data_IF_178697162540
#
_entry.id   IF_178697162540
#
_cell.length_a   1.000
_cell.length_b   1.000
_cell.length_c   1.000
_cell.angle_alpha   90.00
_cell.angle_beta   90.00
_cell.angle_gamma   90.00
#
_symmetry.space_group_name_H-M   'P 1'
#
loop_
_entity.id
_entity.type
_entity.pdbx_description
1 polymer ?
#
# COMPACT_ATOMS: atom_id res chain seq x y z
N UNK A 1 18.12 -5.39 8.72
CA UNK A 1 18.77 -4.34 8.97
C UNK A 1 17.91 -3.41 9.13
N UNK A 2 18.37 -1.84 10.13
CA UNK A 2 17.33 -0.60 9.55
C UNK A 2 18.55 0.01 8.78
N UNK A 3 17.06 1.04 8.06
CA UNK A 3 18.02 2.22 6.88
C UNK A 3 19.26 2.58 7.76
N UNK A 4 18.95 3.23 9.09
CA UNK A 4 20.03 4.07 10.12
C UNK A 4 21.33 3.39 10.16
N UNK A 5 21.17 1.78 10.31
CA UNK A 5 22.07 0.83 10.55
C UNK A 5 23.07 0.64 9.46
N UNK A 6 22.64 0.20 8.01
CA UNK A 6 22.82 0.33 7.19
C UNK A 6 23.60 1.76 6.75
N UNK A 7 22.84 2.83 6.73
CA UNK A 7 23.50 3.85 6.79
C UNK A 7 24.79 4.26 7.17
N UNK A 8 24.92 3.94 8.10
CA UNK A 8 26.12 3.75 9.84
C UNK A 8 27.44 2.97 9.11
N UNK A 9 27.09 1.89 8.42
CA UNK A 9 28.21 0.82 7.36
C UNK A 9 28.59 1.20 6.42
N UNK A 10 27.76 2.00 5.43
CA UNK A 10 28.42 2.33 4.35
C UNK A 10 29.41 3.92 4.76
N UNK A 11 29.05 4.40 6.06
CA UNK A 11 29.80 5.71 6.17
C UNK A 11 30.99 5.46 6.68
N UNK A 12 30.35 3.63 7.82
CA UNK A 12 31.74 3.22 8.23
C UNK A 12 32.98 2.61 7.55
N UNK A 13 32.38 1.85 6.25
CA UNK A 13 33.01 1.21 5.04
C UNK A 13 34.09 2.59 3.72
N UNK A 14 33.12 3.78 4.19
CA UNK A 14 33.82 4.82 2.73
C UNK A 14 34.73 6.14 3.60
N UNK A 15 34.82 6.04 5.21
CA UNK A 15 35.42 7.26 5.78
C UNK A 15 36.51 6.87 6.98
N UNK A 16 35.69 5.31 7.46
CA UNK A 16 37.08 4.84 8.30
C UNK A 16 37.73 4.44 8.02
N UNK A 17 39.09 4.66 7.68
CA UNK A 17 40.44 4.12 6.88
C UNK A 17 40.49 2.80 7.61
N UNK A 18 40.19 2.89 9.14
CA UNK A 18 40.56 1.19 9.63
C UNK A 18 39.42 0.21 9.14
N UNK A 19 38.39 0.09 8.82
CA UNK A 19 37.49 -0.37 8.58
C UNK A 19 37.79 -0.48 6.92
N UNK A 20 37.76 0.59 6.52
CA UNK A 20 38.11 0.22 4.93
C UNK A 20 39.20 -0.69 4.39
N UNK A 21 40.54 -0.40 5.23
CA UNK A 21 41.45 -1.24 4.81
C UNK A 21 41.60 -2.42 5.34
N UNK A 22 40.66 -3.27 6.58
CA UNK A 22 40.28 -4.53 6.70
C UNK A 22 39.13 -5.30 5.83
N UNK A 23 38.30 -3.94 5.55
CA UNK A 23 37.16 -4.98 4.62
C UNK A 23 38.02 -5.50 3.07
N UNK A 24 39.16 -4.27 2.70
CA UNK A 24 39.97 -4.62 1.48
C UNK A 24 40.77 -5.85 1.66
N UNK A 25 41.22 -5.85 2.84
CA UNK A 25 42.33 -7.35 3.03
C UNK A 25 41.25 -8.41 3.20
N UNK A 26 40.29 -8.37 3.95
CA UNK A 26 39.00 -9.28 3.89
C UNK A 26 38.60 -9.50 2.41
N UNK A 27 38.32 -8.72 1.86
CA UNK A 27 37.85 -9.30 0.25
C UNK A 27 39.13 -9.64 -0.59
N UNK A 28 40.38 -9.23 -0.60
CA UNK A 28 41.36 -10.11 -0.57
C UNK A 28 41.49 -11.73 -0.75
N UNK A 29 41.17 -11.84 0.15
CA UNK A 29 41.34 -13.26 1.60
C UNK A 29 40.05 -14.37 0.79
N UNK A 30 38.99 -13.55 0.18
CA UNK A 30 37.65 -13.94 -0.11
C UNK A 30 38.20 -15.97 -0.65
N UNK A 31 37.21 -16.89 -0.61
CA UNK A 31 37.66 -17.94 -1.45
C UNK A 31 37.26 -17.94 -2.89
N UNK A 32 37.98 -18.29 -4.08
CA UNK A 32 37.74 -18.61 -5.07
C UNK A 32 36.39 -18.42 -5.35
N UNK A 33 35.67 -19.32 -4.87
CA UNK A 33 34.30 -19.74 -4.81
C UNK A 33 33.46 -18.67 -4.54
N UNK A 34 33.44 -18.04 -3.39
CA UNK A 34 33.37 -16.48 -3.16
C UNK A 34 32.83 -15.83 -4.08
N UNK A 35 34.26 -15.71 -5.07
CA UNK A 35 34.71 -14.76 -5.76
C UNK A 35 33.47 -14.80 -7.34
N UNK A 36 33.67 -16.04 -7.53
CA UNK A 36 33.15 -16.95 -8.81
C UNK A 36 31.49 -16.69 -8.62
N UNK A 37 30.77 -17.13 -7.32
CA UNK A 37 29.69 -16.70 -7.17
C UNK A 37 29.15 -15.10 -7.61
N UNK A 38 30.13 -13.97 -6.82
CA UNK A 38 29.84 -12.91 -7.18
C UNK A 38 30.14 -12.42 -8.56
N UNK A 39 31.17 -12.57 -9.47
CA UNK A 39 31.40 -12.33 -10.64
C UNK A 39 30.43 -12.99 -11.37
N UNK A 40 29.83 -14.50 -11.21
CA UNK A 40 28.42 -14.86 -12.14
C UNK A 40 27.52 -14.27 -12.03
N UNK A 41 27.19 -13.12 -10.86
CA UNK A 41 26.29 -12.36 -10.54
C UNK A 41 25.89 -11.06 -11.34
N UNK A 42 27.07 -10.49 -11.66
CA UNK A 42 27.75 -9.55 -11.98
C UNK A 42 26.84 -8.55 -12.91
N UNK A 43 26.92 -7.04 -13.05
CA UNK A 43 25.89 -7.03 -14.20
C UNK A 43 26.60 -6.77 -15.52
N UNK A 44 26.73 -6.59 -16.41
CA UNK A 44 27.12 -6.76 -17.71
C UNK A 44 27.62 -5.27 -18.31
N UNK A 45 28.93 -5.45 -18.55
CA UNK A 45 29.66 -4.60 -18.63
C UNK A 45 29.32 -3.90 -20.45
N UNK A 46 29.27 -2.81 -20.62
CA UNK A 46 29.11 -2.41 -21.91
C UNK A 46 29.46 -2.96 -23.29
N UNK A 47 30.74 -2.98 -22.78
CA UNK A 47 31.87 -3.91 -23.60
C UNK A 47 31.64 -5.52 -23.87
N UNK A 48 31.27 -6.23 -22.94
CA UNK A 48 30.59 -7.47 -22.63
C UNK A 48 28.77 -7.41 -24.02
N UNK A 49 28.41 -6.59 -23.43
CA UNK A 49 27.31 -6.57 -24.51
C UNK A 49 27.47 -5.81 -25.96
N UNK A 50 28.19 -5.05 -26.49
CA UNK A 50 28.84 -5.02 -27.88
C UNK A 50 29.59 -6.44 -28.24
N UNK A 51 30.19 -7.38 -27.62
CA UNK A 51 30.56 -8.21 -28.22
C UNK A 51 29.39 -9.36 -28.37
N UNK A 52 28.60 -9.08 -27.57
CA UNK A 52 27.50 -10.11 -27.90
C UNK A 52 26.09 -9.42 -28.80
N UNK A 53 26.06 -8.07 -29.23
CA UNK A 53 25.65 -7.89 -29.98
C UNK A 53 26.39 -8.16 -31.31
N UNK A 54 27.35 -8.49 -32.01
CA UNK A 54 28.04 -8.91 -32.63
C UNK A 54 27.71 -10.42 -33.62
N UNK A 55 26.70 -10.81 -32.12
CA UNK A 55 25.98 -12.19 -32.93
C UNK A 55 24.57 -11.56 -33.62
N UNK A 56 24.41 -11.91 -34.67
CA UNK A 56 23.56 -11.97 -35.57
C UNK A 56 22.22 -12.45 -35.18
N UNK A 57 20.73 -11.32 -34.92
CA UNK A 57 19.76 -11.88 -34.20
C UNK A 57 18.75 -13.04 -34.76
N UNK A 58 19.35 -13.79 -36.17
CA UNK A 58 18.79 -14.49 -37.36
C UNK A 58 19.72 -16.05 -38.08
N UNK A 59 20.76 -15.73 -36.96
CA UNK A 59 21.29 -16.78 -36.63
C UNK A 59 20.71 -17.58 -35.50
N UNK A 60 20.53 -18.96 -35.50
CA UNK A 60 20.17 -19.42 -34.11
C UNK A 60 21.29 -19.65 -33.43
N UNK A 61 22.00 -18.91 -32.87
CA UNK A 61 23.39 -19.33 -32.41
C UNK A 61 23.33 -20.29 -30.89
N UNK A 62 23.89 -21.40 -31.57
CA UNK A 62 24.29 -22.35 -30.33
C UNK A 62 25.23 -22.13 -29.48
N UNK A 63 25.09 -22.96 -28.14
CA UNK A 63 26.21 -22.83 -26.94
C UNK A 63 27.12 -22.19 -27.42
N UNK A 64 28.03 -23.54 -28.58
CA UNK A 64 29.69 -23.26 -29.20
C UNK A 64 29.48 -22.30 -29.57
N UNK A 65 29.07 -20.95 -30.30
CA UNK A 65 28.97 -19.81 -30.57
C UNK A 65 29.63 -18.58 -29.01
N UNK A 66 28.88 -19.00 -28.42
CA UNK A 66 29.27 -18.04 -27.08
C UNK A 66 30.25 -19.00 -26.49
N UNK A 67 30.75 -20.49 -26.55
CA UNK A 67 31.74 -20.53 -26.12
C UNK A 67 32.76 -20.06 -26.43
N UNK A 68 32.65 -20.25 -28.18
CA UNK A 68 34.15 -19.92 -28.82
C UNK A 68 34.06 -17.96 -28.44
N UNK A 69 33.14 -17.29 -28.45
CA UNK A 69 33.26 -15.78 -28.08
C UNK A 69 34.00 -15.35 -26.52
N UNK A 70 33.66 -16.38 -25.43
CA UNK A 70 34.76 -16.80 -24.53
C UNK A 70 35.85 -16.86 -24.67
N UNK A 71 36.46 -17.71 -24.82
CA UNK A 71 37.69 -18.48 -25.58
C UNK A 71 38.75 -16.69 -26.45
N UNK A 72 37.61 -16.47 -27.08
CA UNK A 72 38.34 -15.21 -28.08
C UNK A 72 38.24 -13.94 -27.22
N UNK A 73 37.80 -13.71 -26.22
CA UNK A 73 37.97 -12.54 -25.01
C UNK A 73 38.06 -12.40 -24.05
N UNK A 74 38.53 -13.50 -23.77
CA UNK A 74 39.15 -13.59 -21.95
C UNK A 74 39.20 -12.40 -21.15
N UNK A 75 39.80 -11.75 -21.78
CA UNK A 75 40.03 -10.42 -21.06
C UNK A 75 39.16 -9.14 -20.97
N UNK A 76 37.25 -9.56 -21.43
CA UNK A 76 36.46 -8.90 -21.64
C UNK A 76 35.21 -9.06 -20.39
N UNK A 77 35.36 -10.35 -20.41
CA UNK A 77 34.14 -11.19 -19.39
C UNK A 77 34.86 -11.48 -18.67
N UNK A 78 34.12 -11.57 -17.39
CA UNK A 78 34.49 -12.15 -16.29
C UNK A 78 34.84 -13.40 -15.93
N UNK A 79 35.30 -13.92 -15.31
CA UNK A 79 36.35 -15.37 -15.28
C UNK A 79 35.40 -16.31 -14.88
N UNK A 80 34.43 -16.28 -14.13
CA UNK A 80 33.02 -17.08 -13.48
C UNK A 80 32.01 -16.84 -14.77
N UNK A 81 32.05 -15.87 -16.02
CA UNK A 81 31.08 -16.60 -17.14
C UNK A 81 31.02 -17.57 -17.40
N UNK A 82 29.83 -18.07 -17.80
CA UNK A 82 29.56 -19.46 -18.90
C UNK A 82 28.55 -19.12 -19.77
N UNK A 83 29.22 -19.50 -20.81
CA UNK A 83 28.66 -19.72 -22.25
C UNK A 83 26.86 -20.08 -22.18
N UNK A 84 26.18 -20.73 -21.60
CA UNK A 84 25.00 -20.24 -21.08
C UNK A 84 24.42 -19.61 -20.36
N UNK A 85 25.15 -18.30 -19.69
CA UNK A 85 24.94 -16.87 -19.17
C UNK A 85 24.70 -16.05 -20.01
N UNK A 86 25.85 -16.44 -21.10
CA UNK A 86 26.16 -15.62 -22.42
C UNK A 86 24.82 -15.50 -22.94
N UNK A 87 24.62 -16.84 -23.24
CA UNK A 87 23.18 -16.97 -24.21
C UNK A 87 21.88 -16.74 -23.71
N UNK A 88 21.77 -16.68 -22.36
CA UNK A 88 20.72 -16.65 -21.75
C UNK A 88 20.70 -14.98 -21.54
N UNK A 89 21.82 -14.38 -21.25
CA UNK A 89 21.89 -12.45 -21.84
C UNK A 89 21.22 -12.13 -22.87
N UNK A 90 22.17 -12.77 -23.95
CA UNK A 90 21.99 -12.37 -25.32
C UNK A 90 20.23 -12.80 -26.05
N UNK A 91 19.96 -13.52 -24.99
CA UNK A 91 18.17 -13.91 -25.95
C UNK A 91 17.08 -12.45 -25.22
N UNK A 92 17.51 -12.57 -23.87
CA UNK A 92 17.37 -10.75 -22.80
C UNK A 92 17.59 -10.07 -23.86
N UNK A 93 18.92 -9.49 -24.34
CA UNK A 93 18.99 -8.31 -25.24
C UNK A 93 17.99 -8.82 -26.25
N UNK A 94 17.80 -9.58 -27.02
CA UNK A 94 17.27 -10.23 -28.25
C UNK A 94 15.27 -9.86 -28.00
N UNK A 95 15.05 -10.01 -26.69
CA UNK A 95 13.57 -9.85 -26.42
C UNK A 95 13.63 -8.41 -26.20
N UNK A 96 14.30 -7.83 -25.99
CA UNK A 96 13.75 -6.37 -25.44
C UNK A 96 14.52 -5.60 -26.32
N UNK A 97 14.79 -5.97 -27.69
CA UNK A 97 15.19 -5.36 -29.07
C UNK A 97 16.55 -4.78 -28.39
N UNK A 98 17.40 -4.87 -27.78
CA UNK A 98 18.53 -4.50 -27.61
C UNK A 98 19.60 -4.35 -28.57
N UNK A 99 19.18 -5.37 -29.50
CA UNK A 99 20.72 -5.64 -30.43
C UNK A 99 20.53 -4.58 -31.85
N UNK A 100 21.49 -4.14 -31.95
CA UNK A 100 21.79 -3.35 -32.95
C UNK A 100 20.67 -3.53 -34.37
N UNK A 101 20.75 -4.60 -34.93
CA UNK A 101 20.17 -5.62 -36.05
C UNK A 101 18.72 -5.47 -35.51
N UNK A 102 18.21 -5.40 -34.82
CA UNK A 102 16.58 -4.98 -34.77
C UNK A 102 15.89 -4.51 -35.07
N UNK A 103 15.59 -4.37 -36.38
CA UNK A 103 14.28 -3.15 -36.86
C UNK A 103 12.86 -3.65 -35.89
N UNK A 104 12.60 -2.63 -35.72
CA UNK A 104 11.36 -2.72 -35.43
C UNK A 104 10.16 -3.55 -36.87
N UNK A 105 9.36 -4.68 -36.99
CA UNK A 105 8.89 -4.70 -38.11
C UNK A 105 7.65 -3.74 -37.87
N UNK A 106 7.12 -3.25 -39.22
CA UNK A 106 5.97 -2.43 -39.45
C UNK A 106 4.58 -3.53 -39.29
N UNK A 107 3.67 -3.08 -38.89
CA UNK A 107 2.62 -3.85 -38.55
C UNK A 107 2.45 -5.10 -39.52
N UNK A 108 2.23 -6.55 -39.30
CA UNK A 108 2.13 -7.81 -40.29
C UNK A 108 1.01 -7.38 -41.33
N UNK A 109 1.37 -7.24 -42.87
CA UNK A 109 0.52 -7.72 -43.74
C UNK A 109 0.17 -8.98 -43.84
N UNK A 110 -1.16 -9.35 -43.15
CA UNK A 110 -1.68 -10.70 -43.72
C UNK A 110 -1.02 -11.98 -43.63
N UNK A 111 0.00 -12.28 -43.93
CA UNK A 111 0.49 -13.63 -44.06
C UNK A 111 1.92 -13.90 -43.22
N UNK A 112 1.97 -12.99 -41.87
CA UNK A 112 3.28 -13.59 -41.37
C UNK A 112 2.65 -14.28 -40.60
N UNK A 113 3.69 -15.06 -39.90
CA UNK A 113 3.91 -15.86 -38.53
C UNK A 113 3.81 -14.59 -37.14
N UNK A 114 2.61 -14.97 -36.54
CA UNK A 114 2.62 -14.20 -35.08
C UNK A 114 3.56 -13.89 -34.70
N UNK A 115 4.54 -12.52 -34.33
CA UNK A 115 5.34 -12.50 -33.27
C UNK A 115 5.29 -12.20 -31.94
N UNK A 116 3.94 -11.48 -31.76
CA UNK A 116 4.24 -11.02 -30.53
C UNK A 116 2.92 -11.66 -29.82
N UNK A 117 2.81 -11.29 -28.56
CA UNK A 117 1.39 -12.04 -27.78
C UNK A 117 -0.19 -10.95 -28.22
N UNK A 118 0.25 -9.90 -28.47
CA UNK A 118 -1.03 -8.91 -28.85
C UNK A 118 -1.44 -9.26 -29.77
N UNK A 119 -0.74 -9.82 -30.93
CA UNK A 119 -1.04 -9.84 -32.41
C UNK A 119 -1.45 -11.54 -32.35
N UNK A 120 -1.14 -12.42 -31.58
CA UNK A 120 -2.44 -13.47 -31.30
C UNK A 120 -3.19 -13.01 -31.01
N UNK A 121 -3.63 -12.55 -29.99
CA UNK A 121 -4.72 -12.15 -29.42
C UNK A 121 -5.64 -11.57 -30.62
N UNK A 122 -5.13 -10.41 -30.99
CA UNK A 122 -6.42 -9.66 -31.84
C UNK A 122 -6.60 -11.15 -33.73
N UNK A 123 -5.97 -12.02 -33.77
CA UNK A 123 -6.31 -12.96 -34.34
C UNK A 123 -7.23 -14.13 -33.54
N UNK A 124 -7.49 -14.31 -32.71
CA UNK A 124 -8.21 -15.11 -31.74
C UNK A 124 -9.72 -15.00 -31.97
N UNK A 125 -10.45 -15.38 -32.78
CA UNK A 125 -11.61 -14.99 -32.74
C UNK A 125 -12.55 -15.78 -31.80
N UNK A 126 -13.34 -15.16 -30.76
CA UNK A 126 -13.81 -15.13 -29.52
C UNK A 126 -14.54 -16.51 -29.66
N UNK A 127 -15.73 -16.47 -31.05
CA UNK A 127 -16.35 -17.41 -31.21
C UNK A 127 -16.33 -18.96 -30.91
N UNK A 128 -14.85 -19.21 -31.08
CA UNK A 128 -14.45 -20.11 -31.52
C UNK A 128 -13.58 -20.70 -30.00
N UNK A 129 -13.37 -20.06 -29.28
CA UNK A 129 -12.98 -19.80 -27.88
C UNK A 129 -14.37 -20.46 -26.74
N UNK A 130 -15.33 -20.81 -27.32
CA UNK A 130 -16.28 -21.55 -27.07
C UNK A 130 -16.02 -23.19 -26.16
N UNK A 131 -15.24 -23.25 -25.44
CA UNK A 131 -14.80 -24.63 -25.07
C UNK A 131 -16.09 -25.65 -25.23
N UNK A 132 -15.99 -26.88 -25.12
CA UNK A 132 -17.26 -27.84 -25.01
C UNK A 132 -17.62 -27.54 -23.86
N UNK A 133 -18.41 -27.13 -23.11
CA UNK A 133 -19.01 -27.29 -21.77
C UNK A 133 -18.26 -28.50 -21.25
N UNK A 134 -16.91 -27.95 -20.18
CA UNK A 134 -16.46 -29.13 -19.39
C UNK A 134 -17.36 -28.81 -18.38
N UNK A 135 -18.21 -30.18 -18.25
CA UNK A 135 -18.86 -30.57 -17.12
C UNK A 135 -18.36 -30.49 -15.86
N UNK A 136 -17.14 -31.27 -15.82
CA UNK A 136 -15.91 -31.53 -14.56
C UNK A 136 -15.70 -30.46 -14.12
N UNK A 137 -15.23 -29.32 -14.75
CA UNK A 137 -14.55 -27.79 -14.05
C UNK A 137 -15.99 -26.83 -13.85
N UNK A 138 -17.15 -27.07 -14.63
CA UNK A 138 -18.17 -26.51 -14.11
C UNK A 138 -18.90 -26.73 -12.23
N UNK A 139 -18.66 -28.60 -12.12
CA UNK A 139 -19.08 -29.05 -11.32
C UNK A 139 -17.89 -28.50 -10.12
N UNK A 140 -16.74 -28.27 -10.55
CA UNK A 140 -15.93 -27.92 -9.69
C UNK A 140 -15.86 -26.24 -9.02
N UNK A 141 -16.18 -25.28 -9.85
CA UNK A 141 -16.50 -24.35 -9.70
C UNK A 141 -17.53 -24.22 -8.86
N UNK A 142 -18.81 -24.83 -8.95
CA UNK A 142 -19.98 -25.14 -8.50
C UNK A 142 -19.85 -25.56 -6.82
N UNK A 143 -18.69 -26.09 -6.92
CA UNK A 143 -18.65 -27.03 -5.36
C UNK A 143 -17.49 -25.89 -4.61
N UNK A 144 -16.85 -25.30 -5.33
CA UNK A 144 -15.98 -24.26 -4.88
C UNK A 144 -16.87 -22.89 -4.08
N UNK A 145 -18.04 -22.11 -5.36
CA UNK A 145 -19.07 -21.41 -4.94
C UNK A 145 -19.89 -21.75 -3.54
N UNK A 146 -19.89 -22.82 -3.80
CA UNK A 146 -20.74 -23.18 -2.40
C UNK A 146 -20.06 -23.52 -1.48
N UNK A 147 -18.90 -23.80 -1.20
CA UNK A 147 -17.89 -23.75 0.10
C UNK A 147 -17.57 -22.60 0.55
N UNK A 148 -17.23 -21.40 -0.40
CA UNK A 148 -17.04 -20.38 -0.74
C UNK A 148 -17.83 -19.16 0.44
N UNK A 149 -19.80 -19.93 -0.19
CA UNK A 149 -21.09 -18.93 0.12
C UNK A 149 -20.84 -19.64 1.47
N UNK A 150 -20.33 -21.04 2.22
CA UNK A 150 -21.15 -21.56 3.19
C UNK A 150 -19.59 -21.08 4.41
N UNK A 151 -18.70 -20.89 3.90
CA UNK A 151 -17.50 -20.07 4.86
C UNK A 151 -18.28 -18.81 5.33
N UNK A 152 -18.45 -17.74 3.77
CA UNK A 152 -19.05 -16.21 4.48
C UNK A 152 -20.42 -16.71 5.32
N UNK A 153 -20.69 -17.57 5.10
CA UNK A 153 -22.24 -17.77 6.31
C UNK A 153 -21.45 -18.18 7.86
N UNK A 154 -20.65 -18.81 8.03
CA UNK A 154 -20.22 -18.62 8.73
C UNK A 154 -19.83 -18.18 9.27
N UNK A 155 -18.68 -16.82 8.50
CA UNK A 155 -17.93 -16.07 9.23
C UNK A 155 -19.02 -14.67 9.55
N UNK A 156 -20.19 -14.61 9.15
CA UNK A 156 -21.42 -13.81 9.29
C UNK A 156 -22.11 -14.35 10.96
N UNK A 157 -22.03 -15.46 10.93
CA UNK A 157 -22.96 -16.46 12.20
C UNK A 157 -21.45 -15.89 12.90
N UNK A 158 -20.33 -15.81 13.16
CA UNK A 158 -19.09 -15.60 13.76
C UNK A 158 -18.99 -14.09 14.24
N UNK A 159 -19.31 -13.61 13.24
CA UNK A 159 -19.09 -11.93 13.52
C UNK A 159 -19.95 -11.13 14.55
N UNK A 160 -20.98 -11.88 15.19
CA UNK A 160 -21.98 -11.46 16.07
C UNK A 160 -20.95 -11.86 17.37
N UNK A 161 -20.22 -13.11 17.78
CA UNK A 161 -20.18 -13.69 18.57
C UNK A 161 -18.21 -12.52 19.37
N UNK A 162 -17.65 -12.52 17.54
CA UNK A 162 -16.44 -11.64 17.60
C UNK A 162 -17.22 -9.94 18.09
N UNK A 163 -18.51 -9.61 17.76
CA UNK A 163 -18.70 -7.94 18.36
C UNK A 163 -19.18 -7.99 19.57
N UNK A 164 -19.54 -9.33 20.40
CA UNK A 164 -19.73 -9.29 21.60
C UNK A 164 -18.12 -9.28 22.28
N UNK A 165 -17.57 -10.10 21.85
CA UNK A 165 -15.78 -9.79 22.58
C UNK A 165 -15.60 -8.86 22.43
N UNK A 166 -15.72 -7.88 21.36
CA UNK A 166 -14.59 -6.15 21.15
C UNK A 166 -15.75 -5.58 21.68
N UNK A 167 -16.88 -5.39 22.24
CA UNK A 167 -17.74 -4.57 23.14
C UNK A 167 -17.04 -4.96 25.09
N UNK A 168 -16.92 -6.56 24.73
CA UNK A 168 -16.32 -6.38 26.64
C UNK A 168 -15.04 -5.93 26.70
N UNK A 169 -14.16 -5.66 25.48
CA UNK A 169 -12.30 -5.12 25.78
C UNK A 169 -12.60 -3.94 25.41
N UNK A 170 -12.95 -3.07 24.45
CA UNK A 170 -13.26 -1.80 23.60
C UNK A 170 -14.14 -1.02 24.44
N UNK A 171 -15.32 -1.89 25.79
CA UNK A 171 -16.50 -1.21 26.36
C UNK A 171 -17.56 -0.35 25.55
N UNK A 172 -17.52 -0.55 24.03
CA UNK A 172 -18.54 -0.46 23.15
C UNK A 172 -19.84 -1.26 23.00
N UNK A 173 -20.75 -0.75 23.72
CA UNK A 173 -22.38 -1.30 23.38
C UNK A 173 -23.15 -0.54 22.62
N UNK A 174 -23.53 -1.41 21.57
CA UNK A 174 -25.28 -0.46 21.00
C UNK A 174 -25.26 0.08 21.75
N UNK A 175 -25.64 -0.65 23.18
CA UNK A 175 -26.84 0.52 23.92
C UNK A 175 -26.01 1.76 24.54
N UNK A 176 -24.67 2.74 23.90
CA UNK A 176 -23.99 3.83 24.21
C UNK A 176 -24.97 5.06 23.53
N UNK A 177 -25.97 4.38 22.49
CA UNK A 177 -26.35 5.49 21.74
C UNK A 177 -27.95 5.60 21.91
N UNK A 178 -28.17 6.47 22.71
CA UNK A 178 -30.09 7.01 22.70
C UNK A 178 -30.14 7.83 21.41
N UNK A 179 -31.63 7.93 20.90
CA UNK A 179 -32.39 8.43 20.12
C UNK A 179 -31.76 9.94 19.93
N UNK A 180 -31.08 10.29 21.17
CA UNK A 180 -30.67 11.90 20.85
C UNK A 180 -29.19 12.42 20.69
N UNK A 181 -28.37 11.00 20.98
CA UNK A 181 -27.39 11.39 20.34
C UNK A 181 -26.33 10.87 19.19
N UNK A 182 -26.09 12.40 18.65
CA UNK A 182 -25.39 12.16 17.31
C UNK A 182 -24.34 11.21 17.08
N UNK A 183 -23.47 11.47 17.96
CA UNK A 183 -22.01 10.64 18.14
C UNK A 183 -21.58 10.71 19.62
N UNK A 184 -20.47 9.80 19.64
CA UNK A 184 -19.42 9.63 20.74
C UNK A 184 -18.10 10.06 21.05
N UNK A 185 -17.76 10.90 21.47
CA UNK A 185 -15.94 10.80 21.58
C UNK A 185 -16.01 9.90 23.20
N UNK A 186 -15.24 9.10 22.66
CA UNK A 186 -15.04 8.09 23.76
C UNK A 186 -13.22 8.49 24.38
N UNK A 187 -13.09 8.75 25.69
CA UNK A 187 -11.74 8.67 26.10
C UNK A 187 -11.27 7.23 26.53
N UNK A 188 -10.30 7.57 27.39
CA UNK A 188 -9.96 6.68 28.74
C UNK A 188 -10.60 6.35 29.59
N UNK A 189 -10.58 7.29 30.43
CA UNK A 189 -11.62 7.88 31.51
C UNK A 189 -13.55 8.44 31.60
N UNK A 190 -13.46 9.11 30.10
CA UNK A 190 -14.99 9.96 30.36
C UNK A 190 -15.55 9.31 28.64
N UNK A 191 -16.75 9.28 28.86
CA UNK A 191 -16.93 9.10 27.20
C UNK A 191 -18.15 10.47 27.56
N UNK A 192 -18.14 11.62 26.37
CA UNK A 192 -18.66 12.57 26.13
C UNK A 192 -19.51 12.07 24.61
N UNK A 193 -21.20 12.36 25.18
CA UNK A 193 -22.14 12.44 24.49
C UNK A 193 -22.53 13.59 23.75
N UNK A 194 -22.64 13.38 22.47
CA UNK A 194 -22.56 14.72 21.32
C UNK A 194 -24.15 14.28 21.13
N UNK A 195 -24.81 15.45 21.49
CA UNK A 195 -26.35 16.04 21.62
C UNK A 195 -26.86 16.99 20.88
N UNK A 196 -26.23 17.56 20.54
CA UNK A 196 -25.82 19.03 19.80
C UNK A 196 -24.93 19.15 18.69
N UNK A 197 -25.70 19.61 17.48
CA UNK A 197 -25.46 19.37 15.86
C UNK A 197 -23.62 20.80 16.54
N UNK A 198 -23.42 20.94 17.23
CA UNK A 198 -22.10 21.49 17.53
C UNK A 198 -21.63 21.58 18.83
N UNK A 199 -20.54 21.04 18.75
CA UNK A 199 -19.96 20.81 20.31
C UNK A 199 -18.52 21.42 20.41
N UNK A 200 -18.07 22.16 21.58
CA UNK A 200 -16.55 22.72 21.48
C UNK A 200 -15.95 21.79 22.71
N UNK A 201 -14.68 21.38 22.11
CA UNK A 201 -13.54 20.89 22.77
C UNK A 201 -12.37 21.74 23.28
N UNK A 202 -11.75 21.56 24.59
CA UNK A 202 -11.31 22.16 25.12
C UNK A 202 -10.95 21.64 26.46
N UNK A 203 -10.15 22.73 27.65
CA UNK A 203 -9.99 22.79 28.89
C UNK A 203 -10.70 23.81 29.59
N UNK A 204 -11.52 23.70 30.50
CA UNK A 204 -12.70 24.37 31.16
C UNK A 204 -11.42 25.32 32.28
N UNK A 205 -12.17 26.04 32.45
CA UNK A 205 -11.47 27.63 33.95
C UNK A 205 -12.62 28.22 33.76
N UNK A 206 -12.42 29.26 35.15
CA UNK A 206 -13.81 29.74 35.59
C UNK A 206 -13.84 30.80 34.61
N UNK A 207 -13.94 31.38 33.57
CA UNK A 207 -13.88 32.05 32.66
C UNK A 207 -14.13 31.29 31.29
N UNK A 208 -14.09 30.16 30.81
CA UNK A 208 -14.18 29.54 30.32
C UNK A 208 -15.24 28.09 30.14
N UNK A 209 -15.99 27.55 29.74
CA UNK A 209 -16.68 26.52 29.68
C UNK A 209 -16.35 25.87 28.24
N UNK A 210 -16.92 24.49 28.74
CA UNK A 210 -16.66 24.01 27.00
C UNK A 210 -17.34 22.97 27.02
N UNK A 211 -17.87 22.45 25.74
CA UNK A 211 -19.09 20.95 26.10
C UNK A 211 -18.12 19.71 26.52
N UNK A 212 -17.17 19.71 25.92
CA UNK A 212 -16.00 18.66 26.44
C UNK A 212 -14.36 18.89 27.09
N UNK A 213 -14.84 18.45 28.02
CA UNK A 213 -13.76 19.08 29.15
C UNK A 213 -12.71 18.09 28.65
N UNK A 214 -11.39 18.36 28.28
CA UNK A 214 -10.43 17.65 27.99
C UNK A 214 -9.78 17.24 29.63
N UNK A 215 -9.85 18.06 30.36
CA UNK A 215 -9.20 17.47 32.15
C UNK A 215 -9.81 16.89 32.96
N UNK A 216 -11.04 16.14 32.76
CA UNK A 216 -11.47 14.98 33.14
C UNK A 216 -10.62 13.47 32.41
N UNK A 217 -10.08 13.61 31.63
CA UNK A 217 -9.05 12.81 30.99
C UNK A 217 -7.79 12.57 31.34
N UNK A 218 -6.90 13.59 31.93
CA UNK A 218 -5.78 13.72 32.18
C UNK A 218 -4.98 15.17 32.49
N UNK A 219 -3.83 15.33 32.22
CA UNK A 219 -2.82 16.32 32.02
C UNK A 219 -3.11 17.22 30.98
N UNK A 220 -4.09 18.39 31.39
CA UNK A 220 -4.56 18.98 29.78
C UNK A 220 -4.29 20.29 29.92
N UNK A 221 -3.11 20.79 30.78
CA UNK A 221 -2.04 21.86 30.72
C UNK A 221 -1.50 22.00 29.62
N UNK A 222 -1.33 21.50 28.55
CA UNK A 222 -0.99 21.78 27.12
C UNK A 222 -2.30 21.79 26.27
N UNK A 223 -3.61 21.75 26.64
CA UNK A 223 -4.74 21.82 25.90
C UNK A 223 -5.20 23.53 26.52
N UNK A 224 -5.87 23.82 24.88
CA UNK A 224 -6.35 24.90 24.61
C UNK A 224 -7.66 25.61 25.46
N UNK A 225 -8.22 26.60 25.98
CA UNK A 225 -9.26 26.26 26.51
C UNK A 225 -10.39 26.33 25.38
N UNK A 226 -9.90 27.20 24.51
CA UNK A 226 -10.92 25.96 22.80
C UNK A 226 -9.77 25.70 22.17
N UNK A 227 -9.86 24.27 22.00
CA UNK A 227 -8.89 23.29 21.33
C UNK A 227 -9.40 23.50 19.67
N UNK A 228 -10.81 23.03 19.37
CA UNK A 228 -11.38 22.47 18.57
C UNK A 228 -12.87 22.38 18.92
N UNK A 229 -13.79 22.39 17.44
CA UNK A 229 -14.82 22.63 17.63
C UNK A 229 -15.81 21.43 16.40
N UNK A 230 -16.30 20.18 16.72
CA UNK A 230 -17.02 19.48 16.07
C UNK A 230 -18.17 19.11 15.86
N UNK A 231 -18.45 19.62 14.38
CA UNK A 231 -19.59 20.08 13.91
C UNK A 231 -20.59 19.26 12.73
N UNK A 232 -22.02 19.08 13.01
CA UNK A 232 -22.33 18.25 12.27
C UNK A 232 -23.16 18.74 11.25
N UNK A 233 -23.05 18.68 9.62
CA UNK A 233 -23.78 19.26 8.26
C UNK A 233 -24.92 18.76 8.44
N UNK A 234 -25.70 19.55 7.43
CA UNK A 234 -26.97 18.82 7.48
C UNK A 234 -27.28 17.53 6.31
N UNK A 235 -25.71 17.32 5.47
CA UNK A 235 -25.37 16.08 5.09
C UNK A 235 -25.10 14.89 5.70
N UNK A 236 -25.29 15.24 7.34
CA UNK A 236 -24.91 14.27 8.16
C UNK A 236 -23.53 13.74 8.40
N UNK A 237 -22.52 14.52 7.93
CA UNK A 237 -20.75 14.20 8.35
C UNK A 237 -20.55 15.39 9.54
N UNK A 238 -19.16 14.99 9.53
CA UNK A 238 -18.37 15.84 10.83
C UNK A 238 -17.70 16.65 10.50
N UNK A 239 -17.50 17.42 10.94
CA UNK A 239 -16.06 18.38 10.29
C UNK A 239 -15.59 18.60 12.05
N UNK A 240 -14.43 18.53 12.23
CA UNK A 240 -13.34 18.81 13.18
C UNK A 240 -12.85 20.10 12.80
N UNK A 241 -12.78 21.31 13.65
CA UNK A 241 -12.22 22.25 13.23
C UNK A 241 -11.01 22.63 14.23
N UNK A 242 -9.89 22.65 13.77
CA UNK A 242 -8.77 22.89 14.89
C UNK A 242 -8.79 24.65 14.95
N UNK A 243 -8.78 24.94 16.77
CA UNK A 243 -8.76 26.41 17.02
C UNK A 243 -7.74 26.61 17.91
N UNK A 244 -7.13 25.54 18.70
CA UNK A 244 -6.45 25.59 19.80
C UNK A 244 -4.75 26.19 19.06
N UNK A 245 -4.35 26.39 19.89
CA UNK A 245 -2.22 26.67 19.53
C UNK A 245 -1.54 25.34 18.83
N UNK A 246 -2.21 23.94 19.90
CA UNK A 246 -1.27 23.02 19.26
C UNK A 246 -2.48 22.29 18.49
N UNK A 247 -1.87 21.69 17.46
CA UNK A 247 -2.54 20.36 16.34
C UNK A 247 -3.50 19.54 16.90
N UNK A 248 -4.58 18.96 16.14
CA UNK A 248 -4.70 18.09 16.42
C UNK A 248 -5.10 17.27 16.12
N UNK A 249 -4.68 15.60 16.01
CA UNK A 249 -4.10 14.64 15.44
C UNK A 249 -5.50 13.50 14.97
N UNK A 250 -5.92 14.04 13.68
CA UNK A 250 -6.96 12.83 13.12
C UNK A 250 -6.60 11.49 12.70
N UNK A 251 -6.63 10.40 13.27
CA UNK A 251 -5.73 8.73 12.46
C UNK A 251 -4.50 9.47 12.17
N UNK A 252 -3.55 9.93 12.71
CA UNK A 252 -2.48 10.29 12.99
C UNK A 252 -2.08 11.26 11.70
N UNK A 253 -3.17 11.90 11.61
CA UNK A 253 -2.79 13.19 10.35
C UNK A 253 -2.82 14.48 11.34
N UNK A 254 -2.00 15.32 11.36
CA UNK A 254 -2.24 16.77 12.25
C UNK A 254 -2.92 17.61 11.46
N UNK A 255 -4.06 18.28 12.29
CA UNK A 255 -4.72 19.43 11.77
C UNK A 255 -4.33 20.76 12.91
N UNK A 256 -3.82 21.59 11.62
CA UNK A 256 -3.11 22.53 12.12
C UNK A 256 -4.59 23.94 12.49
N UNK A 257 -3.56 24.72 13.09
CA UNK A 257 -5.01 25.79 13.34
C UNK A 257 -5.80 26.31 12.86
N UNK A 258 -7.27 26.43 12.37
CA UNK A 258 -8.08 27.54 11.44
C UNK A 258 -8.37 26.13 10.07
N UNK A 259 -7.91 25.05 10.36
CA UNK A 259 -8.00 24.05 9.11
C UNK A 259 -9.46 23.09 9.92
N UNK A 260 -9.72 22.51 8.83
CA UNK A 260 -11.28 21.68 9.00
C UNK A 260 -11.04 20.21 8.21
N UNK A 261 -11.19 19.50 9.37
CA UNK A 261 -11.15 17.54 8.64
C UNK A 261 -12.25 17.42 8.73
N UNK A 262 -12.71 16.30 8.03
CA UNK A 262 -13.77 15.16 7.80
C UNK A 262 -13.77 14.30 8.81
N UNK A 263 -14.24 14.17 10.02
CA UNK A 263 -14.51 12.85 10.88
C UNK A 263 -15.13 11.72 10.32
N UNK A 264 -14.90 10.85 10.46
CA UNK A 264 -15.39 9.51 10.19
C UNK A 264 -15.92 7.98 11.27
N UNK A 265 -16.78 7.48 11.47
CA UNK A 265 -16.91 6.67 12.33
C UNK A 265 -15.86 5.59 12.58
N UNK A 266 -15.48 5.87 13.65
CA UNK A 266 -13.90 5.06 14.66
C UNK A 266 -12.87 5.92 14.19
N UNK A 267 -12.81 7.00 13.95
CA UNK A 267 -11.52 7.56 13.87
C UNK A 267 -11.21 7.69 15.29
N UNK A 268 -9.89 8.19 14.89
CA UNK A 268 -9.20 8.18 16.23
C UNK A 268 -8.41 9.87 16.22
N UNK A 269 -9.34 10.44 17.52
CA UNK A 269 -8.50 11.93 17.83
C UNK A 269 -7.87 12.34 18.81
N UNK A 270 -6.64 12.85 18.56
CA UNK A 270 -5.48 12.98 19.62
C UNK A 270 -5.19 14.26 20.05
N UNK A 271 -4.97 14.88 21.06
CA UNK A 271 -4.68 16.37 21.65
C UNK A 271 -4.39 16.20 22.84
N UNK A 272 -2.76 16.41 22.12
CA UNK A 272 -1.63 17.00 23.89
C UNK A 272 -1.61 15.59 24.26
N UNK A 273 -1.82 14.29 23.87
CA UNK A 273 -1.26 12.76 24.58
C UNK A 273 -2.48 12.44 25.26
N UNK A 274 -3.91 12.86 25.00
CA UNK A 274 -4.95 12.30 25.24
C UNK A 274 -5.48 12.08 23.93
N UNK A 275 -6.15 10.55 24.15
CA UNK A 275 -6.84 9.90 22.67
C UNK A 275 -8.02 9.57 22.81
N UNK A 276 -8.61 9.63 21.95
CA UNK A 276 -10.13 9.38 21.68
C UNK A 276 -10.67 8.45 20.09
N UNK A 277 -11.55 8.04 20.75
CA UNK A 277 -12.51 7.25 19.15
C UNK A 277 -13.57 8.24 19.25
N UNK A 278 -13.31 8.40 17.94
CA UNK A 278 -14.99 9.35 17.77
C UNK A 278 -16.00 8.27 16.95
N UNK A 279 -17.10 7.90 17.73
CA UNK A 279 -18.17 7.17 17.34
C UNK A 279 -19.40 7.86 16.92
N UNK A 280 -20.03 7.49 15.83
CA UNK A 280 -21.17 8.32 14.81
C UNK A 280 -22.20 7.02 15.40
N UNK A 281 -23.63 7.50 15.48
CA UNK A 281 -24.14 6.77 15.40
C UNK A 281 -25.59 6.66 14.16
N UNK A 282 -24.78 5.66 13.72
CA UNK A 282 -25.14 4.80 11.84
C UNK A 282 -26.48 5.16 11.35
N UNK A 283 -27.86 4.77 12.94
CA UNK A 283 -28.96 4.90 12.52
C UNK A 283 -29.38 6.20 12.46
N UNK A 284 -29.12 6.47 13.29
CA UNK A 284 -29.91 8.48 13.28
C UNK A 284 -29.37 8.91 12.74
N UNK A 285 -27.96 9.34 11.96
CA UNK A 285 -27.45 9.94 10.98
C UNK A 285 -28.23 9.47 9.78
N UNK A 286 -28.35 8.34 9.67
CA UNK A 286 -29.15 7.90 8.01
C UNK A 286 -30.71 8.20 7.94
N UNK A 287 -31.19 8.94 9.17
CA UNK A 287 -32.67 9.21 9.13
C UNK A 287 -32.56 10.89 8.48
N UNK A 288 -31.41 11.78 9.46
CA UNK A 288 -30.86 12.70 9.25
C UNK A 288 -30.46 13.03 7.46
N UNK A 289 -30.19 11.83 6.83
CA UNK A 289 -29.59 12.01 5.76
C UNK A 289 -30.77 12.16 4.87
N UNK A 290 -31.53 10.99 5.03
CA UNK A 290 -32.78 10.84 4.22
C UNK A 290 -33.86 12.10 4.10
N UNK A 291 -33.43 12.44 5.46
CA UNK A 291 -34.49 13.78 5.44
C UNK A 291 -34.18 15.33 4.36
N UNK A 292 -32.83 15.24 4.49
CA UNK A 292 -32.03 16.09 3.89
C UNK A 292 -32.03 16.09 2.86
N UNK A 293 -32.17 14.91 2.24
CA UNK A 293 -32.13 14.51 0.56
C UNK A 293 -34.15 15.16 -0.29
N UNK A 294 -34.45 14.65 1.34
CA UNK A 294 -35.96 15.33 0.60
C UNK A 294 -36.20 16.35 0.48
N UNK A 295 -35.59 17.45 1.08
CA UNK A 295 -35.60 18.70 1.34
C UNK A 295 -34.65 19.30 0.07
N UNK A 296 -33.38 18.84 0.01
CA UNK A 296 -33.12 19.26 -1.02
C UNK A 296 -33.64 18.89 -2.28
N UNK A 297 -34.62 18.20 -2.76
CA UNK A 297 -35.43 17.82 -3.90
C UNK A 297 -36.70 18.81 -3.59
N UNK A 298 -37.30 19.26 -2.73
CA UNK A 298 -38.72 20.06 -2.34
C UNK A 298 -37.80 21.51 -2.88
N UNK A 299 -37.10 22.01 -2.55
CA UNK A 299 -36.02 23.25 -2.98
C UNK A 299 -35.72 23.04 -4.36
N UNK A 300 -35.78 22.63 -5.16
CA UNK A 300 -35.46 22.46 -6.59
C UNK A 300 -36.85 22.61 -7.93
N UNK A 301 -37.93 22.45 -7.27
CA UNK A 301 -38.82 22.89 -7.88
C UNK A 301 -39.69 24.06 -7.61
#
# INVERSE_FOLDING_TARGET
FTIQEVQQRWYALLYDPVISRLAVASMRNLHPEVIASVESKALYSKQEEELLATIKPNAAPTLETFQELLQSNPHVFFSARTPKALMNHWHLMKHYYLLPDQTVQPLPREDATVLTFSDAEETINDSELADARDVALEQELSLADRRAKKEIRTLENEMGRWQVLVDSVTGISPLDFDNQTLAVLKGRLVRYLMRSREITIGRTTKDHSVDVDLTLEGPAWKVSRRQGTIRLRNNGDFYLASEGKRAIFVDGRPILAGNKYRLNNNSVVEVAGLRFIFLVNQELISVIRQEAAKLSLQSSN
#
